data_IF_745576714544
#
_entry.id   IF_745576714544
#
_cell.length_a   1.000
_cell.length_b   1.000
_cell.length_c   1.000
_cell.angle_alpha   90.00
_cell.angle_beta   90.00
_cell.angle_gamma   90.00
#
_symmetry.space_group_name_H-M   'P 1'
#
loop_
_entity.id
_entity.type
_entity.pdbx_description
1 polymer ?
#
# COMPACT_ATOMS: atom_id res chain seq x y z
N UNK A 1 0.47 -4.59 25.81
CA UNK A 1 0.98 -3.46 25.36
C UNK A 1 0.14 -1.68 25.73
N UNK A 2 0.80 -1.02 25.96
CA UNK A 2 0.04 0.21 25.80
C UNK A 2 0.35 0.90 25.04
N UNK A 3 -0.66 1.78 24.71
CA UNK A 3 -1.18 2.65 23.74
C UNK A 3 -0.23 3.39 23.21
N UNK A 4 0.56 3.88 24.73
CA UNK A 4 1.58 5.39 24.37
C UNK A 4 2.79 4.59 24.32
N UNK A 5 2.96 2.97 24.43
CA UNK A 5 4.13 2.92 23.98
C UNK A 5 4.30 2.33 22.02
N UNK A 6 2.83 2.09 21.78
CA UNK A 6 2.23 1.87 20.42
C UNK A 6 2.43 3.37 19.63
N UNK A 7 1.60 4.35 20.05
CA UNK A 7 1.85 5.58 19.15
C UNK A 7 2.09 6.77 19.57
N UNK A 8 2.83 7.18 20.53
CA UNK A 8 3.58 7.80 21.81
C UNK A 8 2.74 8.32 22.61
N UNK A 9 3.42 9.47 22.70
CA UNK A 9 2.71 10.53 23.56
C UNK A 9 1.60 11.45 22.84
N UNK A 10 1.46 11.45 21.89
CA UNK A 10 0.61 11.78 20.91
C UNK A 10 -0.94 11.29 21.01
N UNK A 11 -1.65 12.94 21.09
CA UNK A 11 -3.02 12.37 20.55
C UNK A 11 -3.56 11.88 19.39
N UNK A 12 -4.11 10.79 19.58
CA UNK A 12 -4.43 9.82 18.41
C UNK A 12 -4.87 10.52 17.50
N UNK A 13 -6.25 11.54 18.39
CA UNK A 13 -6.98 12.38 17.27
C UNK A 13 -7.31 13.58 17.77
N UNK A 14 -7.13 14.71 17.44
CA UNK A 14 -7.48 15.67 18.08
C UNK A 14 -8.46 16.70 16.98
N UNK A 15 -9.75 16.76 17.38
CA UNK A 15 -11.00 16.90 16.38
C UNK A 15 -10.67 18.33 16.52
N UNK A 16 -9.89 18.99 17.61
CA UNK A 16 -9.87 20.57 17.41
C UNK A 16 -8.91 21.05 16.27
N UNK A 17 -8.25 20.52 16.40
CA UNK A 17 -6.95 20.55 15.17
C UNK A 17 -7.48 20.51 13.82
N UNK A 18 -7.79 19.40 13.77
CA UNK A 18 -8.11 18.96 12.31
C UNK A 18 -9.48 19.95 12.03
N UNK A 19 -10.89 20.33 12.66
CA UNK A 19 -12.02 21.18 12.27
C UNK A 19 -11.78 22.60 12.03
N UNK A 20 -10.81 23.41 13.11
CA UNK A 20 -10.55 24.51 13.46
C UNK A 20 -9.23 25.09 12.78
N UNK A 21 -8.51 24.34 12.43
CA UNK A 21 -7.80 25.07 11.39
C UNK A 21 -7.90 25.06 9.90
N UNK A 22 -7.09 26.01 9.06
CA UNK A 22 -7.06 26.17 7.32
C UNK A 22 -6.26 24.74 7.01
N UNK A 23 -5.49 24.05 7.89
CA UNK A 23 -4.58 23.02 7.13
C UNK A 23 -4.61 21.80 8.64
N UNK A 24 -5.48 20.95 8.03
CA UNK A 24 -5.57 19.45 9.29
C UNK A 24 -4.64 18.72 9.27
N UNK A 25 -3.93 18.99 10.29
CA UNK A 25 -2.54 18.01 10.82
C UNK A 25 -2.94 16.68 11.63
N UNK A 26 -3.21 15.68 11.52
CA UNK A 26 -3.38 14.32 11.05
C UNK A 26 -2.00 14.11 12.46
N UNK A 27 -2.05 13.32 13.36
CA UNK A 27 -1.26 12.47 13.85
C UNK A 27 -0.33 11.59 12.80
N UNK A 28 0.93 10.86 13.45
CA UNK A 28 1.99 10.14 12.66
C UNK A 28 1.26 8.82 12.93
N UNK A 29 0.62 8.29 14.13
CA UNK A 29 0.42 7.21 14.34
C UNK A 29 -1.31 6.95 13.51
N UNK A 30 -2.19 8.11 13.64
CA UNK A 30 -3.12 8.45 12.50
C UNK A 30 -2.94 7.79 11.32
N UNK A 31 -2.12 8.47 10.81
CA UNK A 31 -1.90 8.37 9.12
C UNK A 31 -1.74 7.00 8.86
N UNK A 32 -0.83 6.15 9.80
CA UNK A 32 -0.03 4.54 9.67
C UNK A 32 -1.43 4.21 10.09
N UNK A 33 -2.42 4.21 11.00
CA UNK A 33 -3.14 3.43 11.12
C UNK A 33 -4.53 3.10 10.78
N UNK A 34 -4.55 4.62 9.70
CA UNK A 34 -6.04 4.40 9.53
C UNK A 34 -5.24 4.53 7.65
N UNK A 35 -4.52 5.25 7.06
CA UNK A 35 -4.08 4.76 5.45
C UNK A 35 -3.22 4.17 5.03
N UNK A 36 -2.45 3.14 5.68
CA UNK A 36 -2.01 2.49 5.84
C UNK A 36 -2.31 1.08 5.71
N UNK A 37 -3.20 1.34 6.89
CA UNK A 37 -4.23 -0.24 6.88
C UNK A 37 -5.57 -0.33 6.52
N UNK A 38 -6.02 1.11 6.23
CA UNK A 38 -7.50 0.83 5.81
C UNK A 38 -7.82 -0.04 4.37
N UNK A 39 -6.67 0.33 3.42
CA UNK A 39 -6.34 -0.34 2.04
C UNK A 39 -6.61 -2.25 2.28
N UNK A 40 -5.80 -2.36 3.37
CA UNK A 40 -5.15 -3.46 3.97
C UNK A 40 -6.66 -4.27 3.94
N UNK A 41 -6.97 -3.65 5.32
CA UNK A 41 -8.49 -4.50 6.13
C UNK A 41 -8.90 -4.94 4.47
N UNK A 42 -9.35 -4.02 4.14
CA UNK A 42 -10.51 -4.20 2.85
C UNK A 42 -9.83 -5.60 2.04
N UNK A 43 -8.49 -5.52 1.56
CA UNK A 43 -7.89 -6.76 1.04
C UNK A 43 -8.23 -7.71 1.48
N UNK A 44 -7.68 -7.94 2.99
CA UNK A 44 -7.69 -9.08 3.78
C UNK A 44 -9.44 -9.48 3.65
N UNK A 45 -10.56 -8.51 4.13
CA UNK A 45 -11.93 -9.37 4.12
C UNK A 45 -12.10 -9.13 3.20
N UNK A 46 -12.05 -9.35 2.00
CA UNK A 46 -12.54 -9.81 0.58
C UNK A 46 -12.05 -10.39 -0.26
N UNK A 47 -10.44 -11.26 0.32
CA UNK A 47 -9.73 -11.74 -0.22
C UNK A 47 -10.56 -13.22 -0.22
N UNK A 48 -10.78 -13.62 0.92
CA UNK A 48 -11.80 -15.07 1.31
C UNK A 48 -12.83 -15.06 -0.13
N UNK A 49 -14.07 -14.56 0.17
CA UNK A 49 -14.94 -14.62 -0.95
C UNK A 49 -14.37 -14.18 -2.15
N UNK A 50 -13.93 -13.46 -2.68
CA UNK A 50 -13.18 -13.45 -3.76
C UNK A 50 -12.49 -14.69 -4.08
N UNK A 51 -11.89 -15.27 -3.64
CA UNK A 51 -10.95 -16.62 -4.14
C UNK A 51 -11.79 -17.89 -4.02
N UNK A 52 -13.17 -17.85 -3.25
CA UNK A 52 -13.86 -18.80 -3.10
C UNK A 52 -14.67 -18.59 -4.93
N UNK A 53 -15.15 -17.85 -4.79
CA UNK A 53 -16.05 -17.28 -6.35
C UNK A 53 -15.02 -17.89 -7.25
N UNK A 54 -14.21 -17.13 -7.47
CA UNK A 54 -13.06 -17.16 -8.27
C UNK A 54 -12.40 -18.47 -8.92
N UNK A 55 -12.42 -19.64 -7.60
CA UNK A 55 -11.60 -20.76 -7.54
C UNK A 55 -12.37 -21.84 -8.61
N UNK A 56 -14.20 -21.73 -8.65
CA UNK A 56 -14.86 -22.42 -9.15
C UNK A 56 -14.89 -22.22 -10.88
N UNK A 57 -14.90 -21.03 -11.27
CA UNK A 57 -14.76 -20.42 -12.78
C UNK A 57 -13.72 -21.19 -13.20
N UNK A 58 -13.88 -21.91 -14.06
CA UNK A 58 -12.53 -22.22 -15.17
C UNK A 58 -12.41 -21.20 -16.61
N UNK A 59 -11.82 -20.43 -16.72
CA UNK A 59 -11.60 -19.55 -17.79
C UNK A 59 -10.10 -20.68 -18.44
N UNK A 60 -9.98 -20.42 -19.73
CA UNK A 60 -8.77 -20.55 -20.41
C UNK A 60 -7.74 -20.09 -20.16
N UNK A 61 -6.12 -20.39 -20.03
CA UNK A 61 -4.55 -19.71 -19.77
C UNK A 61 -4.53 -18.71 -20.30
N UNK A 62 -4.12 -17.61 -20.00
CA UNK A 62 -3.88 -16.42 -20.81
C UNK A 62 -2.70 -16.11 -20.97
N UNK A 63 -1.76 -15.90 -22.42
CA UNK A 63 -0.34 -16.21 -22.32
C UNK A 63 0.16 -14.77 -21.70
N UNK A 64 1.25 -15.22 -20.97
CA UNK A 64 1.63 -13.96 -20.33
C UNK A 64 2.12 -12.75 -20.68
N UNK A 65 1.15 -11.22 -20.88
CA UNK A 65 1.33 -10.18 -21.37
C UNK A 65 2.65 -9.07 -21.02
N UNK A 66 2.84 -8.20 -21.65
CA UNK A 66 3.75 -7.16 -20.79
C UNK A 66 3.26 -6.69 -20.30
N UNK A 67 1.67 -6.08 -19.95
CA UNK A 67 1.26 -5.36 -18.80
C UNK A 67 0.88 -5.99 -17.52
N UNK A 68 1.41 -7.75 -17.58
CA UNK A 68 1.01 -8.48 -16.92
C UNK A 68 2.38 -8.75 -15.86
N UNK A 69 3.80 -8.62 -17.02
CA UNK A 69 4.74 -7.95 -16.21
C UNK A 69 5.28 -7.44 -15.74
N UNK A 70 4.75 -5.73 -16.06
CA UNK A 70 4.45 -4.96 -15.61
C UNK A 70 4.04 -4.27 -13.82
N UNK A 71 3.06 -4.88 -13.94
CA UNK A 71 2.04 -5.16 -13.01
C UNK A 71 2.72 -5.95 -11.93
N UNK A 72 3.69 -6.89 -12.24
CA UNK A 72 4.45 -7.72 -11.28
C UNK A 72 5.40 -7.02 -10.24
N UNK A 73 6.19 -6.06 -11.61
CA UNK A 73 7.36 -5.71 -11.45
C UNK A 73 7.19 -4.22 -10.36
N UNK A 74 6.10 -3.35 -10.78
CA UNK A 74 5.64 -2.74 -9.93
C UNK A 74 5.36 -3.20 -8.24
N UNK A 75 4.60 -4.25 -8.11
CA UNK A 75 4.41 -4.72 -7.06
C UNK A 75 5.36 -5.46 -6.24
N UNK A 76 6.35 -5.80 -6.73
CA UNK A 76 7.41 -6.27 -6.26
C UNK A 76 8.75 -5.03 -5.73
N UNK A 77 8.69 -4.20 -6.62
CA UNK A 77 9.17 -3.08 -6.35
C UNK A 77 8.42 -2.40 -4.68
N UNK A 78 7.16 -2.49 -4.95
CA UNK A 78 6.17 -1.66 -3.57
C UNK A 78 6.76 -3.04 -2.46
N UNK A 79 6.76 -4.22 -2.90
CA UNK A 79 7.41 -4.77 -1.84
C UNK A 79 8.43 -5.02 -1.30
N UNK A 80 9.92 -4.52 -2.37
CA UNK A 80 10.83 -4.58 -1.57
C UNK A 80 10.95 -3.40 -0.92
N UNK A 81 10.44 -1.99 -1.90
CA UNK A 81 10.38 -0.56 -0.75
C UNK A 81 10.04 -0.75 0.79
N UNK A 82 8.87 -1.46 1.06
CA UNK A 82 7.92 -2.16 2.40
C UNK A 82 9.23 -2.92 2.84
N UNK A 83 9.92 -3.57 2.08
CA UNK A 83 10.86 -4.64 3.48
C UNK A 83 11.94 -3.78 3.81
N UNK A 84 12.43 -2.71 3.13
CA UNK A 84 13.60 -1.35 3.25
C UNK A 84 13.28 -0.82 4.35
N UNK A 85 11.79 -0.16 4.39
CA UNK A 85 11.41 0.84 5.44
C UNK A 85 11.67 -0.28 6.76
N UNK A 86 11.29 -1.21 6.53
CA UNK A 86 10.75 -2.50 7.60
C UNK A 86 12.17 -2.40 8.56
N UNK A 87 13.12 -3.03 7.26
CA UNK A 87 14.54 -3.04 7.55
C UNK A 87 15.11 -2.12 8.15
N UNK A 88 14.74 -0.56 7.81
CA UNK A 88 15.55 0.78 8.67
C UNK A 88 14.64 0.84 9.95
N UNK A 89 13.52 0.34 10.44
CA UNK A 89 13.00 0.60 11.51
C UNK A 89 13.61 -0.23 12.43
N UNK A 90 13.93 -1.10 12.20
CA UNK A 90 14.44 -2.76 12.84
C UNK A 90 16.44 -2.32 12.97
N UNK A 91 16.83 -1.73 12.23
CA UNK A 91 18.22 -1.20 12.06
C UNK A 91 18.18 0.19 13.65
N UNK A 92 17.33 0.63 13.08
CA UNK A 92 16.93 2.52 14.02
C UNK A 92 16.65 1.48 15.20
N UNK A 93 16.06 0.77 15.93
CA UNK A 93 15.45 -0.01 16.60
C UNK A 93 16.44 -0.58 17.93
N UNK A 94 17.79 -1.29 17.03
CA UNK A 94 18.70 -1.99 17.71
C UNK A 94 19.54 -0.52 17.90
N UNK A 95 19.97 0.18 17.42
CA UNK A 95 20.85 1.43 17.50
C UNK A 95 20.31 2.35 18.42
N UNK A 96 19.29 2.24 19.24
CA UNK A 96 18.16 2.38 20.55
C UNK A 96 17.84 4.13 20.71
N UNK A 97 17.48 4.40 18.73
CA UNK A 97 16.73 5.16 18.34
C UNK A 97 15.78 5.48 18.82
N UNK A 98 14.95 6.56 19.82
CA UNK A 98 13.44 6.46 19.90
C UNK A 98 12.91 5.95 18.92
N UNK A 99 11.83 5.20 18.82
CA UNK A 99 11.57 5.08 17.51
C UNK A 99 9.69 4.20 17.66
N UNK A 100 8.81 4.37 17.36
CA UNK A 100 7.84 3.96 17.61
C UNK A 100 7.30 2.50 17.07
N UNK A 101 6.40 1.50 17.86
CA UNK A 101 6.87 0.35 17.32
C UNK A 101 5.40 0.28 16.04
N UNK A 102 4.65 1.43 15.76
CA UNK A 102 3.76 1.54 14.76
C UNK A 102 4.44 1.32 13.38
N UNK A 103 5.66 1.96 13.40
CA UNK A 103 6.74 2.16 12.33
C UNK A 103 7.20 0.73 11.80
N UNK A 104 6.96 0.09 12.90
CA UNK A 104 7.60 -1.71 12.91
C UNK A 104 6.58 -2.61 12.09
N UNK A 105 5.25 -2.06 12.91
CA UNK A 105 4.13 -2.75 12.36
C UNK A 105 3.61 -2.72 11.21
N UNK A 106 3.46 -1.43 10.84
CA UNK A 106 2.46 -1.24 9.68
C UNK A 106 3.78 -1.59 8.12
N UNK A 107 4.64 -1.13 8.42
CA UNK A 107 5.25 -1.83 7.12
C UNK A 107 5.13 -3.39 6.77
N UNK A 108 5.64 -4.23 7.94
CA UNK A 108 4.94 -5.55 7.89
C UNK A 108 3.44 -6.00 7.48
N UNK A 109 2.48 -5.27 8.30
CA UNK A 109 1.07 -5.60 7.65
C UNK A 109 1.12 -5.31 6.16
N UNK A 110 1.75 -4.06 5.55
CA UNK A 110 1.51 -3.70 4.30
C UNK A 110 2.36 -4.45 3.12
N UNK A 111 3.43 -4.87 3.58
CA UNK A 111 4.02 -6.10 2.99
C UNK A 111 3.78 -7.62 2.82
N UNK A 112 3.24 -7.56 3.88
CA UNK A 112 2.10 -9.08 3.87
C UNK A 112 1.06 -8.74 2.89
N UNK A 113 0.05 -7.26 2.59
CA UNK A 113 -0.29 -7.38 1.76
C UNK A 113 -0.21 -7.16 0.54
N UNK A 114 0.99 -6.39 0.11
CA UNK A 114 1.77 -6.77 -0.87
C UNK A 114 1.92 -7.83 -1.55
N UNK A 115 2.76 -9.16 -0.46
CA UNK A 115 2.45 -10.19 -1.20
C UNK A 115 0.95 -10.88 -1.64
N UNK A 116 -0.05 -11.03 -0.66
CA UNK A 116 -1.34 -11.51 -1.11
C UNK A 116 -2.12 -10.99 -2.25
N UNK A 117 -1.60 -9.73 -2.38
CA UNK A 117 -2.16 -8.44 -3.74
C UNK A 117 -1.31 -9.37 -4.91
N UNK A 118 0.12 -9.96 -5.24
CA UNK A 118 0.68 -10.28 -5.88
C UNK A 118 0.49 -11.74 -5.69
N UNK A 119 0.09 -12.54 -4.87
CA UNK A 119 -0.88 -14.11 -5.44
C UNK A 119 -1.99 -13.79 -5.90
N UNK A 120 -2.93 -12.50 -5.81
CA UNK A 120 -3.93 -12.31 -6.34
C UNK A 120 -3.76 -11.70 -7.75
N UNK A 121 -2.62 -11.13 -8.06
CA UNK A 121 -2.21 -10.61 -9.66
C UNK A 121 -1.73 -12.36 -10.50
N UNK A 122 -1.53 -12.94 -9.66
CA UNK A 122 -0.57 -14.29 -9.91
C UNK A 122 -2.11 -15.32 -10.59
N UNK A 123 -2.94 -15.30 -9.44
CA UNK A 123 -4.09 -16.25 -9.49
C UNK A 123 -4.72 -15.63 -10.39
N UNK A 124 -5.58 -14.59 -10.90
CA UNK A 124 -6.46 -13.67 -11.26
C UNK A 124 -5.94 -14.48 -12.75
N UNK A 125 -4.71 -14.84 -12.95
CA UNK A 125 -3.99 -14.80 -14.11
C UNK A 125 -4.06 -16.02 -14.63
N UNK A 126 -3.60 -17.31 -13.98
CA UNK A 126 -3.82 -18.16 -13.89
C UNK A 126 -5.73 -19.01 -14.24
N UNK A 127 -6.45 -18.12 -13.83
CA UNK A 127 -8.23 -18.14 -13.64
C UNK A 127 -8.31 -17.76 -14.86
N UNK A 128 -7.30 -16.88 -15.76
CA UNK A 128 -7.89 -16.21 -17.02
C UNK A 128 -8.37 -14.99 -16.86
N UNK A 129 -8.50 -14.38 -15.78
CA UNK A 129 -9.29 -12.90 -15.28
C UNK A 129 -8.57 -11.91 -15.86
N UNK A 130 -8.63 -11.01 -16.94
CA UNK A 130 -7.95 -10.09 -17.32
C UNK A 130 -7.64 -8.61 -16.60
N UNK A 131 -8.83 -8.32 -15.49
CA UNK A 131 -8.55 -7.35 -14.44
C UNK A 131 -9.65 -7.69 -13.60
N UNK A 132 -8.73 -7.72 -12.33
CA UNK A 132 -9.58 -8.08 -11.14
C UNK A 132 -10.31 -7.10 -10.28
N UNK A 133 -11.59 -6.56 -10.54
CA UNK A 133 -12.15 -5.67 -9.28
C UNK A 133 -11.72 -5.40 -8.29
N UNK A 134 -11.45 -6.31 -7.23
CA UNK A 134 -10.87 -6.50 -6.10
C UNK A 134 -9.56 -5.57 -5.99
N UNK A 135 -8.87 -5.77 -6.68
CA UNK A 135 -7.08 -5.28 -7.08
C UNK A 135 -7.20 -3.90 -6.97
N UNK A 136 -8.27 -3.54 -8.41
CA UNK A 136 -8.44 -2.12 -8.75
C UNK A 136 -9.34 -1.27 -7.73
N UNK A 137 -10.61 -2.02 -7.07
CA UNK A 137 -10.94 -0.93 -5.93
C UNK A 137 -9.93 -0.56 -4.35
N UNK A 138 -8.81 -2.14 -4.33
CA UNK A 138 -7.85 -1.83 -3.79
C UNK A 138 -6.74 -0.46 -4.34
N UNK A 139 -6.23 -0.58 -5.25
CA UNK A 139 -5.39 0.39 -5.35
C UNK A 139 -5.95 2.03 -5.56
N UNK A 140 -7.66 2.09 -5.50
CA UNK A 140 -7.96 3.46 -5.79
C UNK A 140 -8.28 3.77 -4.31
N UNK A 141 -8.76 2.81 -3.44
CA UNK A 141 -8.37 2.88 -1.86
C UNK A 141 -7.05 3.76 -0.80
N UNK A 142 -6.32 2.51 -2.00
CA UNK A 142 -4.67 3.48 -1.28
C UNK A 142 -4.24 4.60 -2.14
N UNK A 143 -4.35 4.84 -2.98
CA UNK A 143 -4.50 6.72 -3.43
C UNK A 143 -5.19 7.47 -2.88
N UNK A 144 -5.97 7.19 -2.79
CA UNK A 144 -7.32 8.11 -1.89
C UNK A 144 -6.85 8.21 -0.32
N UNK A 145 -6.41 7.01 0.08
CA UNK A 145 -5.73 7.37 1.35
C UNK A 145 -4.26 7.92 1.55
N UNK A 146 -3.47 7.37 0.69
CA UNK A 146 -1.99 8.29 0.56
C UNK A 146 -1.99 9.79 0.00
N UNK A 147 -3.20 10.31 -0.68
CA UNK A 147 -3.51 11.35 -1.09
C UNK A 147 -3.57 12.40 -0.05
N UNK A 148 -4.11 11.65 1.19
CA UNK A 148 -3.68 12.60 2.72
C UNK A 148 -2.76 12.86 3.35
N UNK A 149 -2.30 11.49 3.00
CA UNK A 149 -0.48 11.73 3.45
C UNK A 149 0.23 12.37 2.57
N UNK A 150 0.00 12.45 1.70
CA UNK A 150 0.90 13.23 0.58
C UNK A 150 1.05 14.78 0.66
N UNK A 151 0.08 15.16 1.17
CA UNK A 151 0.24 16.65 1.69
C UNK A 151 0.78 16.91 2.82
N UNK A 152 0.49 15.95 3.55
CA UNK A 152 1.67 16.78 5.15
C UNK A 152 3.02 15.91 5.01
N UNK A 153 3.33 14.92 3.94
CA UNK A 153 4.94 14.71 3.64
C UNK A 153 5.77 16.06 2.94
N UNK A 154 4.42 16.87 1.92
CA UNK A 154 5.32 17.70 1.43
C UNK A 154 5.59 18.90 2.09
N UNK A 155 4.09 19.39 3.39
CA UNK A 155 4.25 20.47 3.97
C UNK A 155 6.07 20.20 5.32
N UNK A 156 5.89 18.98 5.28
CA UNK A 156 7.04 18.72 6.12
C UNK A 156 8.58 19.04 5.50
N UNK A 157 8.35 19.20 3.64
CA UNK A 157 9.43 19.55 2.85
C UNK A 157 9.54 20.92 2.91
N UNK A 158 8.48 21.56 2.65
CA UNK A 158 8.87 22.93 3.16
C UNK A 158 8.92 23.40 3.90
N UNK A 159 9.45 22.46 5.19
CA UNK A 159 9.42 23.49 6.46
C UNK A 159 10.77 23.45 6.35
N UNK A 160 11.75 22.70 5.88
CA UNK A 160 12.99 22.78 5.92
C UNK A 160 13.84 21.81 7.29
N UNK A 161 13.33 21.45 7.96
CA UNK A 161 13.85 20.99 8.77
C UNK A 161 13.68 19.13 9.42
N UNK A 162 14.49 18.77 8.17
CA UNK A 162 14.28 17.00 7.64
C UNK A 162 16.24 16.51 8.22
N UNK A 163 15.67 15.66 9.02
CA UNK A 163 16.61 14.87 9.39
C UNK A 163 16.87 13.65 7.97
N UNK A 164 18.08 13.03 7.94
CA UNK A 164 18.84 12.28 6.24
C UNK A 164 17.46 11.12 6.78
N UNK A 165 17.27 10.75 7.59
CA UNK A 165 16.75 9.43 7.89
C UNK A 165 15.46 9.76 7.47
N UNK A 166 14.66 10.99 7.63
CA UNK A 166 13.24 11.71 7.69
C UNK A 166 13.15 11.58 5.77
N UNK A 167 14.35 12.45 5.39
CA UNK A 167 14.32 12.60 4.10
C UNK A 167 14.27 11.48 3.01
N UNK A 168 14.72 10.42 3.59
CA UNK A 168 14.93 8.82 2.77
C UNK A 168 13.13 7.95 2.90
N UNK A 169 12.59 8.52 3.89
CA UNK A 169 11.41 8.38 4.32
C UNK A 169 10.29 8.66 3.29
N UNK A 170 10.41 10.02 3.52
CA UNK A 170 9.76 11.09 2.62
C UNK A 170 10.08 10.56 0.56
N UNK A 171 10.99 10.52 0.59
CA UNK A 171 11.72 9.78 -0.97
C UNK A 171 10.61 8.60 -1.51
N UNK A 172 11.10 7.48 -0.39
CA UNK A 172 10.47 6.07 -0.66
C UNK A 172 9.08 6.19 -0.68
N UNK A 173 8.34 6.84 0.04
CA UNK A 173 7.02 7.50 0.30
C UNK A 173 6.05 7.60 -1.25
N UNK A 174 7.34 9.08 -1.90
CA UNK A 174 6.95 9.02 -3.03
C UNK A 174 6.84 8.28 -4.12
N UNK A 175 8.28 7.47 -4.71
CA UNK A 175 8.19 6.17 -5.14
C UNK A 175 7.43 5.11 -5.31
N UNK A 176 7.07 4.79 -3.51
CA UNK A 176 5.85 3.95 -3.84
C UNK A 176 4.61 4.59 -4.06
N UNK A 177 4.10 5.71 -3.69
CA UNK A 177 2.91 6.29 -4.36
C UNK A 177 2.66 6.31 -5.74
N UNK A 178 3.68 6.51 -6.61
CA UNK A 178 4.42 6.35 -7.62
C UNK A 178 3.13 4.81 -8.69
N UNK A 179 4.07 4.57 -7.86
CA UNK A 179 4.05 2.94 -8.42
C UNK A 179 2.50 2.45 -8.52
N UNK A 180 1.37 2.84 -7.32
CA UNK A 180 0.55 2.51 -6.94
C UNK A 180 -0.38 3.67 -7.91
N UNK A 181 -0.34 4.44 -8.17
CA UNK A 181 -0.55 5.33 -9.62
C UNK A 181 -0.32 4.85 -10.52
N UNK A 182 0.85 4.11 -10.88
CA UNK A 182 1.18 3.01 -12.26
C UNK A 182 -0.05 2.02 -12.14
N UNK A 183 -0.07 1.24 -10.93
CA UNK A 183 -1.00 0.07 -10.86
C UNK A 183 -2.41 0.19 -11.38
N UNK A 184 -2.78 1.51 -10.36
CA UNK A 184 -4.33 2.08 -11.21
C UNK A 184 -4.27 2.46 -12.58
N UNK A 185 -3.32 3.40 -13.25
CA UNK A 185 -3.35 3.58 -15.29
C UNK A 185 -3.33 1.86 -15.59
N UNK A 186 -2.62 0.90 -15.10
CA UNK A 186 -2.92 -0.38 -16.14
C UNK A 186 -4.00 -1.11 -15.57
N UNK A 187 -4.71 -0.64 -14.72
CA UNK A 187 -6.18 -1.38 -14.51
C UNK A 187 -6.85 -1.37 -15.61
N UNK A 188 -6.94 -0.16 -15.90
CA UNK A 188 -7.44 0.86 -17.19
C UNK A 188 -6.92 -0.05 -18.91
N UNK A 189 -5.86 -0.31 -18.74
CA UNK A 189 -5.47 -1.23 -20.14
C UNK A 189 -5.42 -2.12 -19.84
N UNK A 190 -6.63 -3.08 -21.57
CA UNK A 190 -7.22 -4.66 -21.25
C UNK A 190 -6.22 -5.14 -21.80
N UNK A 191 -5.42 -5.91 -21.43
CA UNK A 191 -4.81 -7.44 -21.62
C UNK A 191 -5.45 -7.99 -23.23
N UNK A 192 -4.40 -7.80 -24.61
CA UNK A 192 -4.68 -8.39 -25.59
C UNK A 192 -5.34 -9.96 -25.70
N UNK A 193 -6.46 -9.84 -26.26
CA UNK A 193 -7.18 -11.31 -26.22
C UNK A 193 -6.32 -12.43 -26.26
N UNK A 194 -7.06 -13.06 -25.32
CA UNK A 194 -6.45 -14.81 -25.55
C UNK A 194 -6.34 -15.27 -26.96
N UNK A 195 -5.07 -15.94 -27.02
CA UNK A 195 -4.79 -16.13 -28.65
C UNK A 195 -5.89 -17.46 -29.29
N UNK A 196 -6.16 -18.47 -28.41
CA UNK A 196 -7.69 -18.53 -28.99
C UNK A 196 -8.96 -18.93 -28.12
N UNK A 197 -9.64 -18.27 -28.75
CA UNK A 197 -11.12 -18.70 -28.39
C UNK A 197 -11.76 -19.88 -28.69
N UNK A 198 -11.94 -20.94 -27.38
CA UNK A 198 -12.82 -21.84 -27.38
C UNK A 198 -13.88 -22.01 -28.21
N UNK A 199 -14.15 -22.51 -28.98
CA UNK A 199 -15.79 -22.84 -29.95
C UNK A 199 -16.64 -23.53 -29.48
#
# INVERSE_FOLDING_TARGET
>A
MDFKQFCGDEVFFDSNKVFNTTNPKFSHCFEKLVFDLGPCVYLWLFSIPYFLVTRNSYHSHIPVSALFKAKLLFTFILWALTWVDLGRGIWEWYNQIQILYVDLVTPLIVGVTMTIACFFIFFDRLKGVRSSGLLTIFWILFILTWALVFRTKVQMLQNGNLSYGDMMRVVTFFISYACIIAHFIMSFFVDLPPAHEPR
#
